data_IF_520283502618
#
_entry.id   IF_520283502618
#
_cell.length_a   1.000
_cell.length_b   1.000
_cell.length_c   1.000
_cell.angle_alpha   90.00
_cell.angle_beta   90.00
_cell.angle_gamma   90.00
#
_symmetry.space_group_name_H-M   'P 1'
#
loop_
_entity.id
_entity.type
_entity.pdbx_description
1 polymer ?
#
# COMPACT_ATOMS: atom_id res chain seq x y z
N UNK A 1 -2.52 -10.67 -1.86
CA UNK A 1 -2.95 -12.20 -2.19
C UNK A 1 -3.04 -13.15 -0.49
N UNK A 2 -2.46 -13.27 0.12
CA UNK A 2 -2.95 -13.99 1.34
C UNK A 2 -3.58 -13.07 2.74
N UNK A 3 -3.15 -11.87 2.65
CA UNK A 3 -4.40 -11.20 3.67
C UNK A 3 -6.03 -11.25 3.41
N UNK A 4 -6.48 -11.19 2.21
CA UNK A 4 -7.42 -11.21 1.60
C UNK A 4 -8.04 -12.95 1.93
N UNK A 5 -7.07 -13.53 1.47
CA UNK A 5 -7.50 -14.76 1.23
C UNK A 5 -7.79 -15.78 2.83
N UNK A 6 -6.59 -14.87 3.87
CA UNK A 6 -6.82 -15.73 5.34
C UNK A 6 -7.94 -15.05 5.85
N UNK A 7 -8.18 -13.31 5.88
CA UNK A 7 -9.06 -12.75 7.13
C UNK A 7 -10.03 -11.50 6.08
N UNK A 8 -9.73 -11.46 4.84
CA UNK A 8 -10.86 -10.00 4.57
C UNK A 8 -10.57 -8.91 4.93
N UNK A 9 -9.29 -9.18 5.84
CA UNK A 9 -8.80 -7.86 6.28
C UNK A 9 -9.84 -7.63 7.78
N UNK A 10 -9.98 -8.74 8.19
CA UNK A 10 -10.73 -8.87 9.25
C UNK A 10 -9.85 -9.34 10.92
N UNK A 11 -10.26 -9.30 11.95
CA UNK A 11 -11.45 -8.42 12.78
C UNK A 11 -11.36 -7.41 13.20
N UNK A 12 -12.39 -6.38 12.54
CA UNK A 12 -12.20 -5.18 13.04
C UNK A 12 -11.43 -3.93 11.98
N UNK A 13 -10.93 -4.94 10.62
CA UNK A 13 -10.15 -3.87 10.00
C UNK A 13 -8.57 -3.98 10.78
N UNK A 14 -8.13 -4.92 11.30
CA UNK A 14 -6.94 -4.53 11.80
C UNK A 14 -5.57 -5.55 11.05
N UNK A 15 -6.42 -6.35 9.72
CA UNK A 15 -5.30 -6.74 9.02
C UNK A 15 -5.16 -6.03 7.69
N UNK A 16 -6.42 -4.95 7.36
CA UNK A 16 -6.30 -4.10 6.60
C UNK A 16 -5.05 -3.21 5.69
N UNK A 17 -4.43 -3.91 5.05
CA UNK A 17 -2.96 -3.40 4.07
C UNK A 17 -4.28 -2.41 3.09
N UNK A 18 -2.85 -1.16 2.67
CA UNK A 18 -3.91 -0.25 1.79
C UNK A 18 -3.81 -0.78 0.47
N UNK A 19 -2.97 -2.09 0.18
CA UNK A 19 -3.71 -2.41 -1.26
C UNK A 19 -4.43 -3.34 -1.34
N UNK A 20 -4.95 -3.64 -0.07
CA UNK A 20 -6.48 -4.50 0.09
C UNK A 20 -7.59 -3.60 0.29
N UNK A 21 -7.66 -2.13 0.45
CA UNK A 21 -8.31 -1.38 0.68
C UNK A 21 -8.57 -0.42 -0.59
N UNK A 22 -7.99 -0.39 -1.50
CA UNK A 22 -8.21 -0.23 -2.86
C UNK A 22 -7.98 -0.95 -3.60
N UNK A 23 -8.44 -2.33 -3.51
CA UNK A 23 -8.38 -3.43 -4.51
C UNK A 23 -10.28 -3.28 -4.05
N UNK A 24 -10.22 -3.61 -2.70
CA UNK A 24 -12.07 -3.70 -2.71
C UNK A 24 -12.62 -1.91 -3.43
N UNK A 25 -11.61 -1.02 -3.29
CA UNK A 25 -12.61 0.20 -3.71
C UNK A 25 -12.69 -0.06 -5.27
N UNK A 26 -11.68 -0.53 -5.93
CA UNK A 26 -11.55 -0.59 -7.28
C UNK A 26 -12.85 -2.07 -7.75
N UNK A 27 -12.69 -3.28 -7.61
CA UNK A 27 -12.93 -4.04 -7.94
C UNK A 27 -14.52 -4.41 -6.79
N UNK A 28 -14.40 -3.68 -5.93
CA UNK A 28 -15.94 -4.24 -4.79
C UNK A 28 -16.88 -3.62 -4.87
N UNK A 29 -16.22 -2.27 -5.24
CA UNK A 29 -17.22 -0.82 -5.10
C UNK A 29 -17.29 -0.33 -6.84
N UNK A 30 -16.51 -0.56 -7.51
CA UNK A 30 -16.19 0.22 -9.08
C UNK A 30 -15.95 1.14 -9.03
N UNK A 31 -15.37 1.90 -7.97
CA UNK A 31 -14.06 2.87 -7.87
C UNK A 31 -13.53 3.34 -8.28
N UNK A 32 -12.66 2.91 -9.55
CA UNK A 32 -11.13 2.99 -10.16
C UNK A 32 -10.95 3.93 -10.53
N UNK A 33 -11.08 5.46 -9.81
CA UNK A 33 -10.10 6.00 -10.28
C UNK A 33 -9.63 6.80 -9.10
N UNK A 34 -10.63 6.44 -7.91
CA UNK A 34 -10.20 6.71 -6.06
C UNK A 34 -9.11 5.52 -6.38
N UNK A 35 -8.99 4.03 -6.53
CA UNK A 35 -8.80 3.09 -6.40
C UNK A 35 -6.89 3.47 -7.05
N UNK A 36 -7.44 4.32 -8.19
CA UNK A 36 -5.94 4.22 -8.83
C UNK A 36 -5.32 5.24 -7.87
N UNK A 37 -6.09 6.24 -8.22
CA UNK A 37 -5.39 7.53 -7.33
C UNK A 37 -4.65 6.71 -6.09
N UNK A 38 -5.04 6.04 -5.04
CA UNK A 38 -4.70 5.22 -3.67
C UNK A 38 -3.50 4.73 -4.09
N UNK A 39 -3.42 3.95 -5.35
CA UNK A 39 -2.65 3.25 -6.10
C UNK A 39 -0.99 4.39 -6.36
N UNK A 40 -1.34 5.33 -6.80
CA UNK A 40 -0.38 6.43 -7.15
C UNK A 40 0.71 7.37 -6.12
N UNK A 41 -0.70 7.09 -4.60
CA UNK A 41 0.04 7.84 -3.79
C UNK A 41 0.76 6.20 -3.09
N UNK A 42 0.43 5.15 -2.67
CA UNK A 42 1.28 4.22 -2.16
C UNK A 42 2.51 4.18 -3.34
N UNK A 43 2.92 4.57 -3.99
CA UNK A 43 3.98 4.79 -5.32
C UNK A 43 4.75 5.66 -4.59
N UNK A 44 4.44 7.08 -4.59
CA UNK A 44 5.06 7.78 -3.81
C UNK A 44 5.54 8.07 -2.59
N UNK A 45 4.81 7.08 -1.81
CA UNK A 45 4.95 7.16 -0.46
C UNK A 45 6.21 5.44 -0.21
N UNK A 46 6.18 4.78 -1.48
CA UNK A 46 7.01 4.11 -1.02
C UNK A 46 8.84 4.39 -1.84
N UNK A 47 8.52 5.26 -2.71
CA UNK A 47 9.42 6.11 -3.26
C UNK A 47 10.34 7.18 -2.36
N UNK A 48 9.68 7.33 -1.60
CA UNK A 48 10.08 8.60 0.03
C UNK A 48 10.51 7.14 0.12
N UNK A 49 9.90 6.57 0.97
CA UNK A 49 11.23 5.84 1.77
C UNK A 49 12.47 5.68 1.14
N UNK A 50 12.13 4.60 0.29
CA UNK A 50 13.70 3.81 -0.58
C UNK A 50 14.33 5.25 -1.13
N UNK A 51 13.53 6.27 -1.16
CA UNK A 51 14.73 7.58 -1.08
C UNK A 51 15.76 7.93 0.44
N UNK A 52 14.50 7.56 1.00
CA UNK A 52 15.24 8.53 2.60
C UNK A 52 16.52 6.85 2.50
N UNK A 53 16.33 5.50 2.34
CA UNK A 53 16.66 4.31 3.11
C UNK A 53 18.08 4.40 1.89
N UNK A 54 18.08 4.76 0.71
CA UNK A 54 19.26 5.04 -0.63
C UNK A 54 20.56 6.17 0.34
N UNK A 55 19.52 7.04 1.24
CA UNK A 55 20.35 8.27 1.41
C UNK A 55 21.14 8.06 2.53
N UNK A 56 20.63 7.34 3.31
CA UNK A 56 20.88 6.60 4.88
C UNK A 56 22.39 5.62 4.02
N UNK A 57 21.64 4.60 3.75
CA UNK A 57 22.75 4.03 2.86
C UNK A 57 24.26 4.45 2.84
N UNK A 58 23.71 5.60 1.50
CA UNK A 58 25.29 6.19 1.30
C UNK A 58 26.31 6.87 2.78
N UNK A 59 25.66 7.03 3.54
CA UNK A 59 26.28 7.98 4.62
C UNK A 59 26.66 6.73 5.75
N UNK A 60 26.55 5.39 5.76
CA UNK A 60 27.07 4.54 6.61
C UNK A 60 28.43 3.67 6.03
N UNK A 61 28.86 4.37 4.50
CA UNK A 61 29.83 3.67 3.57
C UNK A 61 31.13 4.94 3.90
N UNK A 62 31.27 5.71 4.59
CA UNK A 62 32.37 6.80 5.09
C UNK A 62 32.86 6.74 6.37
#
# INVERSE_FOLDING_TARGET
GLVYVLTEGGPGGKTMVPALFAYNEGFKYGHFGYAAAMGNVMVIVVLALLYIYLRQGRRGVE
#
